data_IF_708614961315
#
_entry.id   IF_708614961315
#
_cell.length_a   1.000
_cell.length_b   1.000
_cell.length_c   1.000
_cell.angle_alpha   90.00
_cell.angle_beta   90.00
_cell.angle_gamma   90.00
#
_symmetry.space_group_name_H-M   'P 1'
#
loop_
_entity.id
_entity.type
_entity.pdbx_description
1 polymer ?
#
# COMPACT_ATOMS: atom_id res chain seq x y z
N UNK A 1 8.56 -2.84 -25.88
CA UNK A 1 9.67 -4.40 -25.95
C UNK A 1 9.34 -5.34 -25.29
N UNK A 2 8.97 -6.61 -25.72
CA UNK A 2 9.31 -8.15 -24.69
C UNK A 2 10.27 -8.27 -23.89
N UNK A 3 11.40 -7.57 -24.41
CA UNK A 3 12.98 -7.69 -23.80
C UNK A 3 13.29 -6.83 -22.90
N UNK A 4 12.55 -5.52 -22.87
CA UNK A 4 12.95 -4.51 -21.87
C UNK A 4 11.52 -4.23 -21.32
N UNK A 5 10.36 -5.10 -20.61
CA UNK A 5 9.08 -4.26 -20.71
C UNK A 5 8.57 -3.44 -19.45
N UNK A 6 8.28 -1.93 -19.99
CA UNK A 6 7.44 -1.15 -19.13
C UNK A 6 5.82 -1.58 -18.57
N UNK A 7 5.93 -1.88 -17.59
CA UNK A 7 5.05 -2.20 -16.38
C UNK A 7 4.23 -1.14 -16.25
N UNK A 8 3.05 -1.21 -16.26
CA UNK A 8 2.37 -0.28 -15.49
C UNK A 8 1.67 -0.50 -14.09
N UNK A 9 1.16 1.11 -13.86
CA UNK A 9 0.14 1.01 -12.98
C UNK A 9 -0.94 1.68 -12.85
N UNK A 10 -2.25 1.13 -13.13
CA UNK A 10 -3.40 2.09 -13.12
C UNK A 10 -4.06 2.47 -11.48
N UNK A 11 -4.08 3.83 -11.25
CA UNK A 11 -4.55 4.18 -10.05
C UNK A 11 -6.02 5.04 -10.20
N UNK A 12 -6.36 5.11 -9.13
CA UNK A 12 -7.53 6.20 -8.98
C UNK A 12 -6.90 7.74 -8.12
N UNK A 13 -7.39 8.70 -8.99
CA UNK A 13 -6.75 9.95 -8.25
C UNK A 13 -8.19 11.02 -8.18
N UNK A 14 -8.66 10.93 -6.97
CA UNK A 14 -9.96 11.30 -6.60
C UNK A 14 -9.31 12.80 -5.71
N UNK A 15 -10.32 14.05 -6.06
CA UNK A 15 -9.74 15.16 -5.50
C UNK A 15 -9.89 14.97 -3.73
N UNK A 16 -10.47 13.67 -3.18
CA UNK A 16 -10.63 13.70 -1.74
C UNK A 16 -9.61 12.40 -1.46
N UNK A 17 -9.25 12.36 -0.35
CA UNK A 17 -8.66 11.42 -0.44
C UNK A 17 -9.47 10.41 0.55
N UNK A 18 -9.07 8.87 -0.37
CA UNK A 18 -10.38 7.87 -0.26
C UNK A 18 -9.32 6.46 -0.02
N UNK A 19 -8.94 5.95 1.08
CA UNK A 19 -7.44 5.09 1.15
C UNK A 19 -8.41 3.81 0.96
N UNK A 20 -8.07 2.82 0.12
CA UNK A 20 -8.27 1.70 0.09
C UNK A 20 -10.44 1.92 -0.34
N UNK A 21 -10.91 2.71 -1.28
CA UNK A 21 -12.12 3.22 -1.56
C UNK A 21 -12.20 2.28 -3.28
N UNK A 22 -10.90 2.93 -3.71
CA UNK A 22 -11.22 2.75 -5.08
C UNK A 22 -10.67 1.88 -5.87
N UNK A 23 -10.41 0.95 -6.77
CA UNK A 23 -9.32 -0.06 -7.48
C UNK A 23 -8.22 0.73 -8.05
N UNK A 24 -6.84 -0.46 -7.73
CA UNK A 24 -5.69 -0.18 -8.31
C UNK A 24 -5.60 -1.04 -8.90
N UNK A 25 -4.53 -1.32 -10.51
CA UNK A 25 -4.57 -2.44 -11.14
C UNK A 25 -2.97 -2.07 -11.56
N UNK A 26 -2.09 -3.17 -10.65
CA UNK A 26 -0.75 -3.24 -10.73
C UNK A 26 -0.03 -4.44 -12.34
N UNK A 27 0.69 -4.50 -12.41
CA UNK A 27 1.92 -4.77 -13.23
C UNK A 27 1.12 -5.33 -14.64
N UNK A 28 0.95 -4.26 -14.87
CA UNK A 28 -0.03 -3.83 -16.22
C UNK A 28 1.05 -3.82 -17.44
N UNK A 29 0.45 -4.92 -18.64
CA UNK A 29 1.45 -5.43 -19.61
C UNK A 29 2.35 -6.63 -19.72
N UNK A 30 1.65 -7.21 -18.89
CA UNK A 30 2.33 -8.78 -18.62
C UNK A 30 1.46 -9.60 -19.32
N UNK A 31 2.07 -10.50 -20.08
CA UNK A 31 1.48 -11.88 -20.89
C UNK A 31 2.68 -12.88 -21.16
N UNK A 32 2.35 -13.57 -21.60
CA UNK A 32 3.20 -14.79 -21.65
C UNK A 32 4.51 -15.01 -22.46
N UNK A 33 4.73 -13.74 -23.09
CA UNK A 33 5.59 -13.64 -23.58
C UNK A 33 6.33 -12.34 -23.39
N UNK A 34 5.79 -11.46 -22.10
CA UNK A 34 6.75 -10.59 -21.46
C UNK A 34 6.91 -10.79 -20.65
N UNK A 35 6.42 -11.84 -19.73
CA UNK A 35 7.36 -12.58 -18.28
C UNK A 35 8.39 -13.12 -18.64
N UNK A 36 8.58 -13.57 -20.00
CA UNK A 36 9.57 -14.43 -20.65
C UNK A 36 11.28 -13.08 -20.34
N UNK A 37 10.47 -12.12 -21.30
CA UNK A 37 11.63 -10.77 -21.25
C UNK A 37 11.71 -10.17 -19.70
N UNK A 38 11.09 -10.31 -18.94
CA UNK A 38 10.57 -9.48 -17.37
C UNK A 38 12.13 -10.44 -17.05
N UNK A 39 11.71 -11.95 -16.66
CA UNK A 39 12.71 -12.63 -16.11
C UNK A 39 14.24 -12.60 -16.37
N UNK A 40 14.13 -12.51 -17.97
CA UNK A 40 15.90 -12.45 -18.64
C UNK A 40 16.09 -11.20 -17.89
N UNK A 41 15.86 -10.19 -18.42
CA UNK A 41 15.91 -8.97 -17.55
C UNK A 41 16.63 -8.84 -16.34
N UNK A 42 15.82 -9.62 -15.60
CA UNK A 42 15.57 -9.12 -13.90
C UNK A 42 16.57 -10.31 -13.26
N UNK A 43 17.05 -11.73 -14.05
CA UNK A 43 17.43 -12.45 -13.73
C UNK A 43 17.21 -13.34 -12.58
N UNK A 44 15.64 -12.92 -12.38
CA UNK A 44 14.63 -13.29 -11.47
C UNK A 44 13.23 -14.18 -11.96
N UNK A 45 13.60 -15.23 -12.51
CA UNK A 45 12.18 -15.78 -12.92
C UNK A 45 11.45 -15.81 -12.08
N UNK A 46 11.35 -15.95 -10.54
CA UNK A 46 10.69 -16.29 -9.53
C UNK A 46 9.59 -14.61 -9.15
N UNK A 47 10.02 -13.45 -9.19
CA UNK A 47 9.93 -12.68 -9.29
C UNK A 47 9.01 -12.24 -10.71
N UNK A 48 9.35 -12.28 -11.56
CA UNK A 48 8.51 -12.18 -13.10
C UNK A 48 7.63 -12.86 -12.89
N UNK A 49 7.20 -14.34 -12.63
CA UNK A 49 6.07 -15.00 -12.90
C UNK A 49 5.08 -14.95 -11.59
N UNK A 50 5.72 -14.25 -10.06
CA UNK A 50 4.75 -13.86 -8.95
C UNK A 50 3.78 -12.45 -9.76
N UNK A 51 4.87 -11.93 -10.25
CA UNK A 51 4.05 -10.34 -10.47
C UNK A 51 2.98 -10.59 -11.60
N UNK A 52 3.17 -11.77 -12.79
CA UNK A 52 2.28 -12.17 -13.62
C UNK A 52 1.21 -12.96 -13.09
N UNK A 53 1.45 -14.10 -12.00
CA UNK A 53 -0.25 -14.19 -11.18
C UNK A 53 -0.31 -13.49 -10.44
N UNK A 54 0.23 -12.22 -9.91
CA UNK A 54 -0.30 -11.02 -9.06
C UNK A 54 -1.58 -10.49 -9.96
N UNK A 55 -1.43 -10.07 -11.31
CA UNK A 55 -1.48 -9.27 -12.23
C UNK A 55 -3.00 -10.20 -12.78
N UNK A 56 -2.68 -11.24 -12.97
CA UNK A 56 -4.38 -12.02 -13.83
C UNK A 56 -5.04 -12.53 -12.49
N UNK A 57 -4.75 -12.42 -11.37
CA UNK A 57 -5.77 -12.05 -10.12
C UNK A 57 -6.34 -10.97 -10.20
N UNK A 58 -5.50 -9.81 -10.19
CA UNK A 58 -6.29 -8.52 -10.01
C UNK A 58 -7.05 -7.79 -10.90
N UNK A 59 -6.23 -8.10 -12.33
CA UNK A 59 -6.91 -7.96 -13.73
C UNK A 59 -8.50 -8.81 -13.73
N UNK A 60 -8.33 -10.14 -13.34
CA UNK A 60 -9.93 -10.88 -13.07
C UNK A 60 -10.62 -10.78 -12.37
N UNK A 61 -10.55 -9.94 -10.97
CA UNK A 61 -10.87 -9.65 -9.66
C UNK A 61 -11.82 -8.36 -10.18
N UNK A 62 -10.96 -7.27 -10.15
CA UNK A 62 -11.16 -5.76 -10.82
C UNK A 62 -11.91 -5.25 -12.16
N UNK A 63 -10.84 -6.11 -13.13
CA UNK A 63 -11.79 -5.70 -14.49
C UNK A 63 -12.79 -6.92 -14.95
N UNK A 64 -12.45 -8.11 -14.91
CA UNK A 64 -13.68 -8.92 -15.55
C UNK A 64 -14.78 -9.27 -14.83
N UNK A 65 -14.67 -8.68 -13.23
CA UNK A 65 -15.46 -9.14 -12.06
C UNK A 65 -15.37 -9.95 -11.63
N UNK A 66 -14.49 -11.02 -11.62
CA UNK A 66 -14.77 -12.56 -10.78
C UNK A 66 -14.67 -12.45 -9.53
N UNK A 67 -15.85 -12.65 -9.20
CA UNK A 67 -16.38 -12.55 -7.39
C UNK A 67 -17.11 -13.96 -6.82
N UNK A 68 -17.11 -14.20 -5.83
CA UNK A 68 -17.48 -15.17 -5.39
C UNK A 68 -18.84 -15.36 -5.75
N UNK A 69 -19.49 -16.40 -6.18
CA UNK A 69 -21.03 -16.07 -6.21
C UNK A 69 -22.03 -15.94 -5.16
N UNK A 70 -21.70 -16.25 -3.53
CA UNK A 70 -22.04 -16.01 -2.75
C UNK A 70 -21.40 -15.24 -1.54
N UNK A 71 -21.34 -13.81 -0.55
CA UNK A 71 -20.96 -13.31 0.08
C UNK A 71 -19.68 -13.61 0.98
N UNK A 72 -20.07 -15.05 1.00
CA UNK A 72 -19.43 -15.98 2.21
C UNK A 72 -18.88 -16.92 1.79
N UNK A 73 -18.72 -16.79 0.15
CA UNK A 73 -18.10 -18.07 -0.15
C UNK A 73 -16.45 -17.81 -0.36
N UNK A 74 -15.46 -18.37 -0.84
CA UNK A 74 -14.15 -17.93 -0.44
C UNK A 74 -13.96 -17.36 -2.46
N UNK A 75 -13.01 -16.31 -2.27
CA UNK A 75 -12.65 -16.12 -3.55
C UNK A 75 -12.13 -17.22 -4.35
N UNK A 76 -12.28 -17.02 -5.54
CA UNK A 76 -12.50 -17.91 -6.76
C UNK A 76 -11.07 -18.26 -7.24
N UNK A 77 -9.87 -17.12 -6.70
CA UNK A 77 -8.34 -17.01 -7.12
C UNK A 77 -7.76 -17.43 -5.62
N UNK A 78 -8.31 -17.36 -4.76
CA UNK A 78 -7.59 -17.96 -3.40
C UNK A 78 -7.94 -19.25 -3.14
N UNK A 79 -9.24 -19.57 -3.58
CA UNK A 79 -9.14 -21.65 -3.50
C UNK A 79 -8.71 -21.60 -4.25
N UNK A 80 -7.89 -21.39 -5.51
CA UNK A 80 -6.63 -22.12 -6.67
C UNK A 80 -5.42 -22.08 -5.83
N UNK A 81 -4.96 -20.88 -5.02
CA UNK A 81 -3.75 -20.94 -4.41
C UNK A 81 -3.79 -21.56 -3.45
N UNK A 82 -5.11 -21.94 -2.56
CA UNK A 82 -4.79 -23.01 -1.55
C UNK A 82 -4.82 -24.12 -2.08
N UNK A 83 -5.52 -24.54 -3.12
CA UNK A 83 -4.86 -25.84 -3.36
C UNK A 83 -3.95 -26.28 -3.99
N UNK A 84 -3.00 -25.39 -4.58
CA UNK A 84 -1.62 -25.56 -5.12
C UNK A 84 -1.17 -25.73 -3.79
N UNK A 85 -1.10 -24.43 -3.14
CA UNK A 85 -0.14 -24.85 -1.57
C UNK A 85 -0.44 -25.97 -0.76
N UNK A 86 -1.82 -26.71 -1.02
CA UNK A 86 -2.27 -27.70 -0.33
C UNK A 86 -1.32 -28.98 -0.89
N UNK A 87 -1.37 -28.65 -1.89
CA UNK A 87 -0.16 -30.23 -2.69
C UNK A 87 1.19 -30.46 -2.11
N UNK A 88 1.88 -29.28 -1.64
CA UNK A 88 3.11 -29.32 -1.27
C UNK A 88 3.12 -28.75 0.74
N UNK A 89 2.09 -28.44 1.13
CA UNK A 89 2.14 -28.33 2.38
C UNK A 89 2.73 -27.08 2.83
N UNK A 90 2.85 -26.25 1.67
CA UNK A 90 3.85 -24.53 1.78
C UNK A 90 2.29 -23.71 2.71
N UNK A 91 3.03 -22.67 3.38
CA UNK A 91 1.42 -22.22 4.07
C UNK A 91 1.77 -20.63 3.57
N UNK A 92 3.20 -20.03 3.06
CA UNK A 92 3.37 -18.60 2.60
C UNK A 92 3.18 -18.63 0.90
N UNK A 93 3.13 -17.52 0.56
CA UNK A 93 3.02 -17.42 -1.29
C UNK A 93 4.52 -17.12 -1.84
N UNK A 94 5.61 -16.76 -0.46
CA UNK A 94 6.85 -16.54 -1.06
C UNK A 94 7.61 -17.63 -0.63
N UNK A 95 7.05 -19.13 -0.23
CA UNK A 95 7.37 -20.16 -0.77
C UNK A 95 7.34 -20.98 -1.54
N UNK A 96 6.21 -20.60 -2.81
CA UNK A 96 6.19 -21.06 -4.25
C UNK A 96 6.86 -21.05 -5.05
N UNK A 97 7.69 -22.15 -5.67
CA UNK A 97 8.35 -22.27 -6.93
C UNK A 97 7.90 -21.77 -8.40
N UNK A 98 8.77 -21.64 -9.07
CA UNK A 98 8.53 -20.69 -10.31
C UNK A 98 7.64 -21.36 -11.27
N UNK A 99 7.80 -22.97 -10.53
CA UNK A 99 6.60 -23.67 -11.26
C UNK A 99 5.41 -23.94 -10.89
N UNK A 100 5.20 -23.46 -9.68
CA UNK A 100 4.00 -23.40 -9.22
C UNK A 100 3.09 -21.97 -9.52
N UNK A 101 3.86 -20.99 -9.47
CA UNK A 101 3.73 -19.67 -10.31
C UNK A 101 3.27 -19.65 -11.40
N UNK A 102 3.72 -20.75 -12.28
CA UNK A 102 3.47 -21.00 -13.84
C UNK A 102 2.36 -21.75 -13.56
N UNK A 103 1.88 -22.70 -13.18
CA UNK A 103 0.67 -23.43 -12.77
C UNK A 103 -0.25 -22.37 -12.66
N UNK A 104 0.01 -21.47 -11.51
CA UNK A 104 -1.60 -21.12 -10.88
C UNK A 104 -1.64 -19.68 -12.10
N UNK A 105 -0.84 -19.45 -12.80
CA UNK A 105 -1.05 -18.13 -14.19
C UNK A 105 -1.54 -19.14 -15.05
N UNK A 106 -1.96 -19.99 -15.08
CA UNK A 106 -2.24 -21.34 -15.99
C UNK A 106 -3.44 -21.18 -15.45
N UNK A 107 -4.02 -21.76 -14.48
CA UNK A 107 -4.97 -22.06 -13.70
C UNK A 107 -6.16 -20.85 -13.60
N UNK A 108 -5.54 -19.78 -13.54
CA UNK A 108 -6.19 -18.71 -13.61
C UNK A 108 -6.60 -18.14 -14.66
N UNK A 109 -5.44 -18.07 -15.85
CA UNK A 109 -6.38 -17.99 -17.08
C UNK A 109 -7.34 -18.92 -17.25
N UNK A 110 -7.58 -20.17 -16.96
CA UNK A 110 -8.76 -21.10 -17.27
C UNK A 110 -9.39 -20.77 -16.43
N UNK A 111 -10.13 -20.52 -14.98
CA UNK A 111 -10.66 -20.20 -13.87
C UNK A 111 -11.40 -18.91 -14.60
N UNK A 112 -10.67 -17.52 -15.32
CA UNK A 112 -11.60 -16.37 -16.09
C UNK A 112 -12.27 -16.86 -17.33
N UNK A 113 -11.84 -17.57 -18.13
CA UNK A 113 -12.20 -18.59 -19.33
C UNK A 113 -13.85 -19.19 -18.70
N UNK A 114 -13.72 -19.87 -18.00
CA UNK A 114 -14.75 -20.83 -17.60
C UNK A 114 -15.87 -19.62 -16.98
N UNK A 115 -15.50 -18.76 -16.09
CA UNK A 115 -16.36 -18.26 -15.00
C UNK A 115 -17.19 -16.58 -16.15
N UNK A 116 -15.97 -16.34 -17.20
CA UNK A 116 -16.52 -14.86 -17.46
C UNK A 116 -16.74 -15.03 -19.36
N UNK A 117 -16.29 -16.39 -19.67
CA UNK A 117 -16.45 -16.70 -20.99
C UNK A 117 -15.46 -15.65 -21.82
N UNK A 118 -15.04 -14.96 -21.27
CA UNK A 118 -13.54 -14.27 -22.09
C UNK A 118 -12.15 -15.07 -21.20
N UNK A 119 -11.13 -14.63 -22.74
CA UNK A 119 -9.70 -14.73 -22.59
C UNK A 119 -9.52 -13.70 -21.51
N UNK A 120 -8.04 -14.08 -20.49
CA UNK A 120 -7.48 -12.74 -20.23
C UNK A 120 -6.66 -12.20 -21.67
N UNK A 121 -6.54 -11.21 -21.66
CA UNK A 121 -6.22 -10.22 -22.55
C UNK A 121 -4.66 -9.96 -22.48
N UNK A 122 -4.21 -10.62 -24.42
CA UNK A 122 -2.92 -10.80 -24.54
C UNK A 122 -2.15 -8.97 -24.54
N UNK A 123 -3.00 -8.42 -25.22
CA UNK A 123 -2.67 -7.09 -25.79
C UNK A 123 -2.46 -6.12 -24.52
N UNK A 124 -1.43 -5.92 -24.48
CA UNK A 124 -1.18 -4.32 -23.30
C UNK A 124 -2.26 -2.76 -24.03
N UNK A 125 -2.55 -2.95 -24.90
CA UNK A 125 -3.68 -1.91 -24.56
C UNK A 125 -4.85 -1.83 -24.60
N UNK A 126 -5.57 -3.55 -24.57
CA UNK A 126 -6.79 -4.06 -24.29
C UNK A 126 -6.78 -3.91 -22.49
N UNK A 127 -5.25 -4.40 -21.93
CA UNK A 127 -5.10 -4.58 -20.68
C UNK A 127 -5.55 -3.14 -20.06
N UNK A 128 -4.74 -1.94 -20.66
CA UNK A 128 -4.92 -0.83 -20.28
C UNK A 128 -6.27 -0.09 -20.12
N UNK A 129 -6.78 -0.35 -21.09
CA UNK A 129 -8.27 0.10 -21.59
C UNK A 129 -9.40 -0.41 -20.13
N UNK A 130 -9.17 -1.58 -20.41
CA UNK A 130 -10.08 -2.51 -19.10
C UNK A 130 -9.74 -1.91 -17.92
N UNK A 131 -8.40 -1.42 -17.55
CA UNK A 131 -8.37 -0.99 -16.08
C UNK A 131 -8.74 0.14 -15.84
N UNK A 132 -8.15 0.89 -16.87
CA UNK A 132 -8.85 2.26 -16.78
C UNK A 132 -10.41 2.67 -16.73
N UNK A 133 -11.13 1.63 -17.69
CA UNK A 133 -12.55 1.46 -17.33
C UNK A 133 -12.61 1.03 -15.68
N UNK A 134 -12.44 0.05 -15.05
CA UNK A 134 -12.70 -0.83 -14.08
C UNK A 134 -12.28 0.87 -12.99
N UNK A 135 -10.99 1.74 -12.89
CA UNK A 135 -10.96 2.31 -12.28
C UNK A 135 -12.07 3.45 -11.73
N UNK A 136 -12.46 4.05 -13.04
CA UNK A 136 -13.50 4.94 -13.19
C UNK A 136 -14.88 4.49 -12.29
N UNK A 137 -15.19 3.17 -12.86
CA UNK A 137 -16.42 2.11 -12.45
C UNK A 137 -16.08 2.00 -10.83
N UNK A 138 -14.87 1.93 -10.35
CA UNK A 138 -14.98 1.64 -9.06
C UNK A 138 -15.37 3.11 -7.63
N UNK A 139 -15.37 4.09 -8.94
CA UNK A 139 -16.12 5.70 -7.88
C UNK A 139 -17.20 5.01 -7.70
N UNK A 140 -17.96 4.02 -8.38
CA UNK A 140 -19.68 3.40 -8.16
C UNK A 140 -19.55 2.11 -6.77
N UNK A 141 -18.29 1.86 -6.85
CA UNK A 141 -18.34 0.98 -5.46
C UNK A 141 -19.24 0.90 -4.38
N UNK A 142 -19.86 -0.11 -3.73
CA UNK A 142 -20.93 0.06 -2.39
C UNK A 142 -20.22 0.59 -1.15
N UNK A 143 -18.55 0.43 -1.24
CA UNK A 143 -17.36 0.75 -0.01
C UNK A 143 -17.47 1.81 -0.47
N UNK A 144 -17.39 2.41 -1.51
CA UNK A 144 -16.87 4.24 -1.86
C UNK A 144 -18.15 4.83 -1.89
N UNK A 145 -19.11 4.64 -2.20
CA UNK A 145 -20.41 5.30 -1.94
C UNK A 145 -20.83 5.83 -0.58
N UNK A 146 -20.60 4.23 0.01
CA UNK A 146 -20.62 4.47 1.76
C UNK A 146 -19.41 5.39 2.02
N UNK A 147 -18.25 5.30 2.09
CA UNK A 147 -17.35 6.04 2.75
C UNK A 147 -17.61 7.71 2.45
N UNK A 148 -17.78 8.02 1.17
CA UNK A 148 -18.35 9.45 0.65
C UNK A 148 -19.61 9.77 1.56
N UNK A 149 -20.17 8.59 1.59
CA UNK A 149 -21.30 9.57 2.41
C UNK A 149 -21.31 9.76 3.96
N UNK A 150 -20.36 9.19 4.39
CA UNK A 150 -19.90 9.17 5.97
C UNK A 150 -18.95 10.57 5.87
N UNK A 151 -18.39 10.36 4.79
CA UNK A 151 -16.90 12.03 5.03
C UNK A 151 -18.00 13.17 4.48
N UNK A 152 -19.15 13.05 3.83
CA UNK A 152 -19.52 13.78 3.39
C UNK A 152 -19.07 14.63 2.02
N UNK A 153 -18.23 13.59 1.37
CA UNK A 153 -17.72 13.82 -0.21
C UNK A 153 -19.03 14.00 -1.33
N UNK A 154 -19.24 14.51 -2.36
CA UNK A 154 -20.01 14.86 -3.06
C UNK A 154 -20.00 13.74 -4.31
N UNK A 155 -21.21 13.20 -4.29
CA UNK A 155 -21.24 12.15 -5.12
C UNK A 155 -20.61 12.25 -6.44
N UNK A 156 -20.74 13.62 -7.25
CA UNK A 156 -20.46 14.05 -8.94
C UNK A 156 -19.31 14.66 -8.81
N UNK A 157 -18.35 14.33 -7.95
CA UNK A 157 -16.98 15.10 -8.11
C UNK A 157 -16.30 13.80 -9.04
N UNK A 158 -16.68 12.79 -8.73
CA UNK A 158 -16.27 11.30 -9.47
C UNK A 158 -14.69 11.28 -9.31
N UNK A 159 -13.48 10.24 -10.00
CA UNK A 159 -12.26 10.50 -9.90
C UNK A 159 -11.42 10.77 -11.17
N UNK A 160 -10.35 10.92 -11.27
CA UNK A 160 -9.47 10.79 -12.42
C UNK A 160 -8.66 9.58 -12.48
N UNK A 161 -7.79 9.22 -13.00
CA UNK A 161 -7.23 8.08 -13.65
C UNK A 161 -6.00 8.33 -13.87
N UNK A 162 -4.71 7.80 -13.18
CA UNK A 162 -3.22 7.75 -13.14
C UNK A 162 -2.67 6.50 -13.63
N UNK A 163 -2.27 6.69 -15.01
CA UNK A 163 -1.49 5.39 -15.52
C UNK A 163 0.39 6.35 -15.35
N UNK A 164 0.67 5.36 -14.48
CA UNK A 164 2.51 5.61 -13.96
C UNK A 164 3.08 4.30 -14.14
N UNK A 165 4.31 4.54 -14.46
CA UNK A 165 5.54 3.10 -14.81
C UNK A 165 5.86 2.82 -13.27
N UNK A 166 5.82 1.34 -13.11
CA UNK A 166 5.96 0.58 -11.80
C UNK A 166 7.67 0.60 -11.63
N UNK A 167 7.76 0.86 -10.08
CA UNK A 167 8.75 -0.08 -9.30
C UNK A 167 8.57 -0.65 -8.45
N UNK A 168 9.53 -1.89 -8.09
CA UNK A 168 9.57 -2.77 -7.68
C UNK A 168 10.50 -2.67 -6.42
N UNK A 169 9.30 -3.14 -5.07
CA UNK A 169 9.92 -3.28 -3.84
C UNK A 169 10.44 -4.40 -3.34
N UNK A 170 10.11 -5.93 -4.49
CA UNK A 170 10.27 -6.98 -4.26
C UNK A 170 11.04 -7.38 -5.34
N UNK A 171 12.12 -6.60 -5.65
CA UNK A 171 13.28 -7.23 -6.61
C UNK A 171 14.91 -7.85 -5.69
N UNK A 172 14.62 -8.29 -4.39
CA UNK A 172 15.63 -8.75 -3.90
C UNK A 172 15.62 -8.01 -2.54
N UNK A 173 17.00 -8.47 -1.66
CA UNK A 173 17.13 -7.45 -0.27
C UNK A 173 17.43 -5.72 -0.87
N UNK A 174 17.65 -5.76 -1.86
CA UNK A 174 18.70 -4.05 -2.04
C UNK A 174 17.23 -3.42 -2.36
N UNK A 175 15.36 -3.89 -1.97
CA UNK A 175 14.49 -3.46 -2.34
C UNK A 175 13.72 -3.68 -1.66
N UNK A 176 12.44 -2.22 -1.00
CA UNK A 176 11.69 -2.45 -0.31
C UNK A 176 10.54 -1.13 -0.56
N UNK A 177 10.02 -1.33 0.25
CA UNK A 177 8.48 -0.81 -0.11
C UNK A 177 8.48 -0.31 1.45
N UNK A 178 7.37 1.30 1.70
CA UNK A 178 7.13 1.49 2.82
C UNK A 178 5.67 2.56 3.04
N UNK A 179 5.25 3.01 3.77
CA UNK A 179 4.64 4.18 4.48
C UNK A 179 5.53 5.23 4.90
N UNK A 180 5.86 6.18 5.21
CA UNK A 180 5.99 7.10 6.37
C UNK A 180 4.86 8.38 6.44
N UNK A 181 4.96 8.95 7.63
CA UNK A 181 4.58 10.26 8.60
C UNK A 181 5.29 11.09 8.51
N UNK A 182 5.19 12.62 8.48
CA UNK A 182 6.01 13.67 8.71
C UNK A 182 5.65 13.79 9.97
N UNK A 183 4.98 13.71 10.64
CA UNK A 183 4.33 13.72 12.31
C UNK A 183 3.53 12.66 12.53
N UNK A 184 3.24 12.49 13.95
CA UNK A 184 2.46 11.44 14.60
C UNK A 184 1.33 11.46 14.04
N UNK A 185 0.58 10.94 13.49
CA UNK A 185 -1.00 11.16 13.02
C UNK A 185 -2.04 10.38 14.62
N UNK A 186 -1.78 10.19 15.48
CA UNK A 186 -2.55 9.74 16.45
C UNK A 186 -1.95 10.83 17.65
N UNK A 187 -1.39 11.05 18.10
CA UNK A 187 -0.74 12.14 18.82
C UNK A 187 -0.55 13.41 18.16
N UNK A 188 0.30 13.38 17.18
CA UNK A 188 0.15 14.73 16.46
C UNK A 188 1.11 15.11 16.66
N UNK A 189 2.68 14.63 17.84
CA UNK A 189 4.11 15.05 17.43
C UNK A 189 4.90 14.91 16.63
N UNK A 190 5.60 15.84 16.75
CA UNK A 190 6.61 16.16 15.04
C UNK A 190 7.69 14.97 15.21
N UNK A 191 7.41 14.30 15.07
CA UNK A 191 8.32 12.95 14.78
C UNK A 191 8.16 12.02 13.46
N UNK A 192 9.09 12.20 12.70
CA UNK A 192 9.48 11.27 11.43
C UNK A 192 8.84 9.56 12.03
N UNK A 193 7.74 9.12 11.47
CA UNK A 193 7.52 7.69 11.80
C UNK A 193 6.97 6.93 10.55
N UNK A 194 7.05 5.55 10.62
CA UNK A 194 6.58 4.93 9.49
C UNK A 194 7.12 3.61 9.53
N UNK A 195 6.48 2.52 8.71
CA UNK A 195 6.70 1.49 8.51
C UNK A 195 7.31 0.79 6.94
N UNK A 196 8.10 -0.04 6.51
CA UNK A 196 8.36 -0.43 5.58
C UNK A 196 9.04 -1.87 6.01
N UNK A 197 9.20 -2.90 4.35
CA UNK A 197 8.92 -4.15 4.15
C UNK A 197 10.09 -4.43 3.40
N UNK A 198 10.98 -5.21 3.38
CA UNK A 198 12.16 -5.29 2.65
C UNK A 198 11.65 -6.53 1.73
N UNK A 199 12.05 -6.57 0.55
CA UNK A 199 11.68 -7.49 -0.83
C UNK A 199 9.90 -7.74 -0.45
N UNK A 200 9.32 -6.59 -0.81
CA UNK A 200 7.93 -6.83 -0.35
C UNK A 200 6.86 -5.49 -1.47
N UNK A 201 6.07 -5.90 -1.66
CA UNK A 201 5.17 -5.28 -2.65
C UNK A 201 4.42 -4.04 -1.70
N UNK A 202 3.57 -2.93 -2.04
CA UNK A 202 2.64 -2.47 -1.05
C UNK A 202 1.51 -2.84 -0.78
N UNK A 203 0.89 -3.83 -1.43
CA UNK A 203 0.22 -4.98 -0.77
C UNK A 203 0.67 -5.76 0.11
N UNK A 204 1.48 -6.16 0.62
CA UNK A 204 2.51 -6.44 1.05
C UNK A 204 2.18 -6.25 2.65
N UNK A 205 2.69 -4.95 2.75
CA UNK A 205 2.68 -3.97 4.03
C UNK A 205 0.98 -3.44 4.55
N UNK A 206 0.35 -3.39 3.67
CA UNK A 206 -1.28 -3.45 4.16
C UNK A 206 -2.04 -4.80 4.36
N UNK A 207 -1.44 -5.94 3.75
CA UNK A 207 -2.27 -6.99 4.50
C UNK A 207 -1.90 -7.63 5.86
N UNK A 208 -0.76 -6.71 6.44
CA UNK A 208 -0.45 -7.43 7.75
C UNK A 208 0.46 -9.10 7.62
N UNK A 209 0.44 -9.29 6.70
CA UNK A 209 0.64 -10.73 6.30
C UNK A 209 2.70 -11.11 7.21
N UNK A 210 3.36 -10.28 6.52
CA UNK A 210 4.94 -10.27 7.19
C UNK A 210 4.67 -8.79 8.48
N UNK A 211 5.18 -8.85 9.92
CA UNK A 211 5.40 -7.94 10.68
C UNK A 211 6.06 -6.60 9.86
N UNK A 212 5.74 -5.23 9.84
CA UNK A 212 6.70 -4.50 9.27
C UNK A 212 7.54 -4.13 9.96
N UNK A 213 8.95 -3.24 9.62
CA UNK A 213 9.88 -2.89 10.21
C UNK A 213 9.96 -1.26 10.59
N UNK A 214 10.33 -0.98 11.37
CA UNK A 214 10.40 1.01 11.79
C UNK A 214 11.07 1.23 10.93
N UNK A 215 10.71 2.58 10.16
CA UNK A 215 11.61 3.49 9.32
C UNK A 215 12.93 4.31 10.39
N UNK A 216 12.35 4.68 11.70
CA UNK A 216 13.06 5.17 12.71
C UNK A 216 13.87 4.06 13.32
N UNK A 217 14.78 4.68 14.13
CA UNK A 217 15.62 3.39 14.87
C UNK A 217 15.06 3.79 16.47
N UNK A 218 13.99 5.13 16.72
CA UNK A 218 14.08 5.57 18.08
C UNK A 218 12.20 4.76 17.73
N UNK A 219 12.06 4.90 16.55
CA UNK A 219 10.34 3.85 16.38
C UNK A 219 10.67 2.48 17.14
N UNK A 220 11.73 2.21 16.20
CA UNK A 220 12.30 0.48 16.09
C UNK A 220 12.42 0.16 17.70
N UNK A 221 13.28 0.83 18.53
CA UNK A 221 13.51 0.78 19.89
C UNK A 221 11.94 0.55 20.78
N UNK A 222 10.81 1.70 20.62
CA UNK A 222 9.71 2.00 21.74
C UNK A 222 9.27 0.31 20.82
N UNK A 223 9.30 0.08 19.46
CA UNK A 223 7.98 -0.62 19.15
C UNK A 223 8.92 -2.25 19.84
N UNK A 224 10.09 -2.77 19.89
CA UNK A 224 10.59 -4.01 20.24
C UNK A 224 10.25 -3.69 21.93
N UNK A 225 10.37 -2.79 22.84
CA UNK A 225 9.97 -2.64 24.35
C UNK A 225 8.30 -3.12 24.26
N UNK A 226 7.62 -2.60 23.57
CA UNK A 226 6.20 -3.33 23.65
C UNK A 226 5.76 -4.42 23.45
N UNK A 227 6.58 -5.36 22.36
CA UNK A 227 6.66 -6.46 21.64
C UNK A 227 7.42 -6.83 22.42
N UNK A 228 8.06 -7.02 23.88
CA UNK A 228 9.18 -7.35 24.51
C UNK A 228 10.21 -8.09 23.84
N UNK A 229 10.55 -7.84 23.10
CA UNK A 229 11.59 -8.16 21.96
C UNK A 229 12.95 -7.51 22.96
N UNK A 230 14.05 -8.48 22.32
CA UNK A 230 14.86 -7.80 22.90
C UNK A 230 16.11 -7.33 22.09
N UNK A 231 17.46 -6.43 22.43
CA UNK A 231 17.75 -5.46 21.01
C UNK A 231 18.50 -6.39 20.47
N UNK A 232 19.21 -7.62 20.64
CA UNK A 232 19.82 -8.59 20.04
C UNK A 232 19.36 -8.98 19.15
N UNK A 233 17.71 -9.11 19.09
CA UNK A 233 16.80 -9.80 18.23
C UNK A 233 15.94 -8.94 17.38
N UNK A 234 16.30 -7.60 18.06
CA UNK A 234 15.31 -6.51 17.33
C UNK A 234 16.28 -5.98 16.44
N UNK A 235 17.55 -5.99 16.05
CA UNK A 235 18.87 -5.67 15.43
C UNK A 235 19.03 -6.45 13.89
N UNK A 236 18.81 -7.91 14.52
CA UNK A 236 18.66 -8.74 13.92
C UNK A 236 17.77 -9.58 12.90
N UNK A 237 16.47 -9.03 13.73
CA UNK A 237 15.26 -9.49 12.70
C UNK A 237 14.30 -8.12 12.10
N UNK A 238 14.75 -7.37 12.92
CA UNK A 238 14.01 -6.06 12.70
C UNK A 238 14.37 -5.01 12.68
N UNK A 239 15.57 -4.50 12.38
CA UNK A 239 16.54 -3.27 11.94
C UNK A 239 15.19 -2.16 11.18
N UNK A 240 15.80 -1.20 11.86
CA UNK A 240 15.13 0.25 11.54
C UNK A 240 15.94 0.15 10.06
N UNK A 241 14.86 0.70 8.89
CA UNK A 241 15.67 2.01 7.50
C UNK A 241 16.62 2.35 8.01
N UNK A 242 16.10 3.26 9.22
CA UNK A 242 17.70 4.39 9.65
C UNK A 242 19.01 3.36 9.88
N UNK A 243 19.21 2.00 10.36
CA UNK A 243 20.02 1.00 10.18
C UNK A 243 20.21 -0.13 9.50
N UNK A 244 19.46 0.03 8.54
CA UNK A 244 19.72 -1.16 7.38
C UNK A 244 19.64 0.00 5.97
N UNK A 245 19.65 0.71 5.51
CA UNK A 245 19.63 1.07 4.61
C UNK A 245 19.69 3.19 5.20
N UNK A 246 20.66 3.50 5.72
CA UNK A 246 20.81 4.49 6.22
C UNK A 246 21.37 5.96 5.18
N UNK A 247 21.97 5.66 3.81
CA UNK A 247 21.91 6.81 2.95
C UNK A 247 20.36 7.08 2.41
N UNK A 248 19.67 5.55 2.09
CA UNK A 248 18.05 5.96 1.51
C UNK A 248 17.07 6.41 2.68
N UNK A 249 17.39 6.36 4.20
CA UNK A 249 16.52 6.64 4.97
C UNK A 249 17.23 8.36 5.57
N UNK A 250 18.22 9.09 5.23
CA UNK A 250 18.68 10.04 5.09
C UNK A 250 18.08 10.96 3.92
N UNK A 251 18.07 10.37 2.80
CA UNK A 251 17.29 11.02 1.60
C UNK A 251 15.69 11.28 1.98
N UNK A 252 15.20 10.27 2.70
CA UNK A 252 13.83 10.16 2.57
C UNK A 252 13.18 10.97 3.60
N UNK A 253 14.36 10.99 4.71
CA UNK A 253 14.41 12.61 5.69
C UNK A 253 14.13 13.71 5.40
N UNK A 254 15.05 14.01 4.70
CA UNK A 254 15.13 15.05 3.57
C UNK A 254 14.16 15.83 3.02
N UNK A 255 13.34 14.65 2.26
CA UNK A 255 12.00 15.09 1.20
C UNK A 255 10.75 15.14 2.05
N UNK A 256 10.71 14.14 3.16
CA UNK A 256 9.46 14.68 3.89
C UNK A 256 9.33 15.74 4.53
N UNK A 257 10.62 16.37 5.34
CA UNK A 257 10.69 17.80 5.67
C UNK A 257 10.38 19.01 4.50
N UNK A 258 11.11 18.68 3.62
CA UNK A 258 10.57 19.53 1.81
C UNK A 258 9.23 19.46 2.05
N UNK A 259 8.86 17.89 2.14
CA UNK A 259 7.06 18.30 1.84
C UNK A 259 6.27 18.65 2.47
N UNK A 260 6.40 18.33 3.77
CA UNK A 260 5.76 19.56 4.90
C UNK A 260 5.82 20.95 4.83
N UNK A 261 6.70 21.26 4.53
CA UNK A 261 6.91 22.78 4.16
C UNK A 261 6.60 23.12 2.92
N UNK A 262 6.16 22.33 2.24
CA UNK A 262 5.69 22.91 0.65
C UNK A 262 4.26 22.61 0.53
N UNK A 263 3.60 22.02 1.13
CA UNK A 263 2.20 21.38 2.20
C UNK A 263 1.54 22.23 2.99
N UNK A 264 2.97 22.96 3.91
CA UNK A 264 2.52 23.79 5.35
C UNK A 264 1.35 22.67 5.62
N UNK A 265 1.58 21.01 6.07
CA UNK A 265 0.39 20.19 6.36
C UNK A 265 1.34 19.18 6.56
N UNK A 266 1.29 18.31 7.53
CA UNK A 266 1.12 17.21 7.96
C UNK A 266 1.39 15.97 6.69
N UNK A 267 2.29 15.31 5.99
CA UNK A 267 2.35 14.32 5.10
C UNK A 267 2.23 12.96 5.34
N UNK A 268 1.42 12.24 4.55
CA UNK A 268 1.49 10.98 4.09
C UNK A 268 1.95 10.55 3.35
N UNK A 269 3.20 9.66 2.75
CA UNK A 269 3.83 9.56 2.56
C UNK A 269 3.94 7.90 1.87
N UNK A 270 4.03 7.89 0.61
CA UNK A 270 4.28 5.84 -0.19
C UNK A 270 5.62 6.23 -0.79
N UNK A 271 6.70 5.17 -0.31
CA UNK A 271 7.61 4.58 -0.81
C UNK A 271 7.86 3.15 -1.51
N UNK A 272 9.10 3.62 -2.50
CA UNK A 272 9.62 2.03 -2.93
C UNK A 272 10.68 2.14 -2.58
N UNK A 273 11.79 1.51 -2.39
CA UNK A 273 13.18 1.39 -2.96
C UNK A 273 13.31 0.08 -3.80
N UNK A 274 14.23 0.33 -5.27
CA UNK A 274 14.16 -0.69 -5.95
C UNK A 274 15.72 -0.36 -6.38
N UNK A 275 15.86 -1.89 -6.01
CA UNK A 275 17.64 -1.67 -6.11
C UNK A 275 18.61 -1.14 -5.52
N UNK A 276 18.26 -0.38 -4.17
CA UNK A 276 19.10 0.84 -3.58
C UNK A 276 19.12 2.07 -4.35
N UNK A 277 17.63 2.06 -4.95
CA UNK A 277 17.22 3.63 -5.54
C UNK A 277 15.62 3.40 -4.56
N UNK A 278 15.79 5.03 -4.38
CA UNK A 278 14.63 5.93 -3.70
C UNK A 278 13.71 6.11 -4.57
N UNK A 279 12.19 5.90 -4.67
CA UNK A 279 11.05 6.59 -4.86
C UNK A 279 9.93 6.67 -4.37
N UNK A 280 9.14 7.77 -5.00
CA UNK A 280 8.26 8.65 -4.15
C UNK A 280 6.88 7.77 -5.17
N UNK A 281 6.17 7.33 -4.78
CA UNK A 281 4.76 6.88 -5.27
C UNK A 281 3.97 8.04 -4.85
N UNK A 282 3.39 8.53 -4.00
CA UNK A 282 2.52 9.55 -3.72
C UNK A 282 3.04 10.18 -2.32
N UNK A 283 2.27 11.42 -2.12
CA UNK A 283 2.28 12.16 -0.70
C UNK A 283 0.81 12.97 -0.74
N UNK A 284 -0.04 13.08 0.38
CA UNK A 284 -0.78 13.49 0.35
C UNK A 284 -1.31 13.99 1.72
N UNK A 285 -2.19 14.93 2.38
CA UNK A 285 -2.15 15.66 3.66
C UNK A 285 -2.36 14.09 4.48
N UNK A 286 -1.98 14.10 5.88
CA UNK A 286 -2.01 12.78 6.80
C UNK A 286 -2.98 12.89 7.18
N UNK A 287 -4.35 11.92 7.19
CA UNK A 287 -5.21 11.79 7.77
C UNK A 287 -4.50 11.90 9.41
N UNK A 288 -5.49 12.46 10.59
CA UNK A 288 -5.36 12.16 12.10
C UNK A 288 -6.42 12.38 12.78
N UNK A 289 -6.25 11.76 14.14
CA UNK A 289 -7.50 11.74 15.28
C UNK A 289 -7.64 13.36 15.29
N UNK A 290 -8.69 13.71 16.16
CA UNK A 290 -8.98 15.06 16.74
C UNK A 290 -7.94 15.70 17.60
N UNK A 291 -7.45 15.09 18.32
CA UNK A 291 -6.57 15.40 19.06
C UNK A 291 -5.19 15.89 17.90
N UNK A 292 -4.72 15.03 17.63
CA UNK A 292 -3.04 15.02 16.34
C UNK A 292 -3.61 16.53 15.80
N UNK A 293 -4.81 16.23 15.31
CA UNK A 293 -5.92 17.43 14.39
C UNK A 293 -5.16 19.01 15.18
N UNK A 294 -5.92 19.17 16.20
CA UNK A 294 -5.50 20.32 17.05
C UNK A 294 -4.04 20.75 17.63
N UNK A 295 -3.21 19.90 17.71
CA UNK A 295 -2.06 19.61 18.40
C UNK A 295 -0.85 20.13 16.90
N UNK A 296 -0.85 19.70 15.45
CA UNK A 296 -0.56 19.75 14.58
C UNK A 296 -0.30 21.45 13.99
N UNK A 297 -2.08 21.54 14.63
CA UNK A 297 -2.65 23.28 13.63
C UNK A 297 -1.53 23.84 14.92
N UNK A 298 -1.85 23.52 16.00
CA UNK A 298 -1.13 24.85 16.52
C UNK A 298 0.56 24.46 16.80
N UNK A 299 1.31 23.53 16.56
CA UNK A 299 2.65 23.20 16.40
C UNK A 299 2.86 24.29 14.81
N UNK A 300 2.28 23.85 14.00
CA UNK A 300 2.61 24.63 12.56
C UNK A 300 2.63 26.03 12.56
N UNK A 301 1.06 26.22 13.41
CA UNK A 301 1.35 27.96 13.98
C UNK A 301 2.02 29.06 14.42
N UNK A 302 2.56 27.88 15.54
CA UNK A 302 3.82 28.44 16.17
C UNK A 302 5.22 28.20 15.29
N UNK A 303 5.38 27.29 14.93
CA UNK A 303 6.66 27.17 13.62
C UNK A 303 6.39 28.54 12.88
N UNK A 304 5.50 29.09 12.80
CA UNK A 304 4.93 30.07 11.47
C UNK A 304 4.96 29.65 9.74
N UNK A 305 4.68 28.56 10.32
CA UNK A 305 3.73 27.37 8.56
C UNK A 305 2.69 27.85 8.34
N UNK A 306 1.57 28.38 8.99
CA UNK A 306 0.80 28.84 8.73
C UNK A 306 -0.19 29.87 9.27
N UNK A 307 -1.22 30.70 8.70
CA UNK A 307 -1.89 31.55 9.97
C UNK A 307 -2.64 30.90 10.67
N UNK A 308 -3.33 31.91 11.75
CA UNK A 308 -4.36 31.78 12.74
C UNK A 308 -5.67 31.50 12.09
N UNK A 309 -5.73 31.88 10.90
CA UNK A 309 -7.06 31.73 9.89
C UNK A 309 -7.15 30.05 9.74
N UNK A 310 -5.80 29.60 9.15
CA UNK A 310 -5.39 28.77 8.46
C UNK A 310 -5.67 27.19 9.63
N UNK A 311 -4.95 27.69 10.75
CA UNK A 311 -4.78 26.66 11.86
C UNK A 311 -6.49 26.59 12.33
N UNK A 312 -7.48 27.78 12.32
CA UNK A 312 -8.86 27.80 13.00
C UNK A 312 -9.51 26.71 11.52
N UNK A 313 -9.23 26.67 10.56
CA UNK A 313 -9.89 26.18 9.42
C UNK A 313 -9.59 24.64 9.31
N UNK A 314 -8.79 24.51 10.02
CA UNK A 314 -7.92 22.59 10.10
C UNK A 314 -8.49 22.06 11.05
N UNK A 315 -9.00 22.62 12.00
CA UNK A 315 -10.10 22.14 12.88
C UNK A 315 -11.12 21.59 12.89
N UNK A 316 -11.57 20.62 12.10
CA UNK A 316 -12.86 20.00 11.78
C UNK A 316 -13.99 20.13 13.31
N UNK A 317 -14.91 20.90 13.08
CA UNK A 317 -16.03 20.75 14.32
C UNK A 317 -16.45 19.11 14.65
N UNK A 318 -16.49 18.58 13.84
CA UNK A 318 -17.15 16.81 14.42
C UNK A 318 -15.78 16.34 14.46
N UNK A 319 -14.21 16.36 14.33
CA UNK A 319 -13.40 16.00 14.94
C UNK A 319 -13.07 15.91 16.61
N UNK A 320 -13.49 17.48 17.16
CA UNK A 320 -13.52 18.06 17.94
C UNK A 320 -14.13 17.44 19.03
N UNK A 321 -15.41 16.56 18.85
CA UNK A 321 -16.28 16.13 19.76
C UNK A 321 -15.24 14.90 20.26
N UNK A 322 -14.49 14.12 19.34
CA UNK A 322 -13.66 12.84 19.81
C UNK A 322 -13.03 13.55 21.03
N UNK A 323 -12.62 14.73 21.19
CA UNK A 323 -12.11 15.00 22.76
C UNK A 323 -13.17 15.33 23.64
N UNK A 324 -14.20 15.32 23.39
CA UNK A 324 -14.67 15.25 24.56
C UNK A 324 -15.64 14.30 25.66
N UNK A 325 -15.39 12.82 24.42
CA UNK A 325 -15.35 11.79 24.72
C UNK A 325 -14.58 10.94 26.03
N UNK A 326 -14.98 10.94 27.09
CA UNK A 326 -14.36 9.54 27.76
C UNK A 326 -12.93 9.15 27.17
N UNK A 327 -12.23 9.19 28.05
CA UNK A 327 -10.94 7.96 27.89
C UNK A 327 -10.66 6.86 28.73
N UNK A 328 -10.28 5.78 28.64
CA UNK A 328 -9.67 5.08 29.59
C UNK A 328 -7.85 5.45 29.89
N UNK A 329 -8.13 5.11 30.96
CA UNK A 329 -6.60 6.06 31.63
C UNK A 329 -5.23 5.21 31.27
N UNK A 330 -4.29 5.98 30.81
CA UNK A 330 -3.16 5.03 30.49
C UNK A 330 -2.57 3.81 30.83
N UNK A 331 -2.59 3.75 32.02
CA UNK A 331 -1.92 2.84 33.19
C UNK A 331 -3.18 1.95 33.19
N UNK A 332 -4.37 2.11 33.54
CA UNK A 332 -5.20 1.50 33.67
C UNK A 332 -5.44 0.47 32.54
N UNK A 333 -5.31 1.40 31.62
CA UNK A 333 -5.35 0.58 30.06
C UNK A 333 -4.36 -0.82 29.97
N UNK A 334 -2.94 -0.15 30.29
CA UNK A 334 -2.02 -1.18 29.96
C UNK A 334 -1.65 -2.50 31.02
N UNK A 335 -2.92 -2.20 32.14
CA UNK A 335 -3.11 -3.31 33.34
C UNK A 335 -4.05 -4.31 32.85
N UNK A 336 -4.83 -3.82 32.08
CA UNK A 336 -5.99 -4.61 31.56
C UNK A 336 -5.76 -5.73 30.78
N UNK A 337 -6.01 -6.82 31.28
CA UNK A 337 -5.84 -8.30 30.63
C UNK A 337 -7.10 -8.27 29.72
N UNK A 338 -6.97 -7.95 28.50
CA UNK A 338 -7.65 -8.35 27.65
C UNK A 338 -7.56 -9.27 26.36
#
# INVERSE_FOLDING_TARGET
DPSNPLLMSVRSGARASMPGMMDTILNLGLNDVVVEGLAKKTGNERFAYDSYRRFVQMYGDVVLGMKPVNKEDIDPFEAIIQQVKAQRGIKLDNEMTVEELKQLVTLFKNAIKEQTGRNFPDDPMEQLWGAVCAVFDSWMNERAILYRKMEGIPQEWGTAVTVMAMVFGNMGETSATGVCFSRDAATGENCFNGEYLINAQGEDVVAGIRTPQQITKEGSLRWAEQQNIDEETRRKKFPSMEEAMPELYAQLYALQDKLEKHYHDMQDMEFTVQEGKLWFLQTRNGKRTGTAMVKIAMDLLHEGEIDEKTALLRCEPNKLDELLHPVFDKEARAQAHI
#
